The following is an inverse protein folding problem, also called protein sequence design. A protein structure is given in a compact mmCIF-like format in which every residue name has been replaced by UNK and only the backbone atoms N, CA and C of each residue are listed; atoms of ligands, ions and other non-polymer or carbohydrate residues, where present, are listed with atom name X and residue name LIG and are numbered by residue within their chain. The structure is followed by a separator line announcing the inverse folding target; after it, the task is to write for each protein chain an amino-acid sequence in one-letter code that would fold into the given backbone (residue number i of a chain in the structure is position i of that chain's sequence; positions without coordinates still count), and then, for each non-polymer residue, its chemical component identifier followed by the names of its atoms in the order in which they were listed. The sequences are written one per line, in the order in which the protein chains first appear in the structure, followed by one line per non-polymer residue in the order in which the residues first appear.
data_IF_821603011469
#
_entry.id   IF_821603011469
#
_cell.length_a   1.000
_cell.length_b   1.000
_cell.length_c   1.000
_cell.angle_alpha   90.00
_cell.angle_beta   90.00
_cell.angle_gamma   90.00
#
_symmetry.space_group_name_H-M   'P 1'
#
loop_
_entity.id
_entity.type
_entity.pdbx_description
1 polymer ?
#
# COMPACT_ATOMS: atom_id res chain seq x y z
N UNK A 1 7.31 -31.26 7.73
CA UNK A 1 8.24 -30.35 8.53
C UNK A 1 7.94 -28.40 7.61
N UNK A 2 7.62 -27.96 8.81
CA UNK A 2 7.04 -26.45 8.61
C UNK A 2 8.18 -25.46 8.53
N UNK A 3 8.72 -24.56 7.58
CA UNK A 3 9.30 -23.79 7.29
C UNK A 3 9.37 -22.77 8.26
N UNK A 4 10.16 -22.03 9.28
CA UNK A 4 9.91 -21.04 9.74
C UNK A 4 10.03 -19.97 9.13
N UNK A 5 8.96 -18.98 8.87
CA UNK A 5 8.78 -17.79 8.30
C UNK A 5 9.78 -16.83 8.47
N UNK A 6 11.10 -17.16 8.20
CA UNK A 6 12.20 -15.82 8.25
C UNK A 6 11.65 -14.45 7.93
N UNK A 7 11.69 -13.72 8.37
CA UNK A 7 11.78 -11.77 7.96
C UNK A 7 12.51 -12.08 6.38
N UNK A 8 12.04 -12.65 5.69
CA UNK A 8 12.82 -12.88 4.09
C UNK A 8 12.26 -12.02 3.24
N UNK A 9 13.46 -11.00 3.06
CA UNK A 9 13.36 -10.09 2.02
C UNK A 9 12.18 -10.41 0.96
N UNK A 10 11.25 -9.67 1.46
CA UNK A 10 9.83 -9.60 0.15
C UNK A 10 10.49 -8.64 -0.60
N UNK A 11 10.32 -9.15 -1.96
CA UNK A 11 10.67 -8.98 -3.36
C UNK A 11 10.39 -7.09 -3.50
N UNK A 12 11.57 -6.46 -3.53
CA UNK A 12 11.33 -5.04 -3.71
C UNK A 12 10.56 -4.53 -4.92
N UNK A 13 9.69 -5.59 -5.43
CA UNK A 13 8.66 -5.24 -6.51
C UNK A 13 7.51 -5.85 -6.15
N UNK A 14 7.50 -6.52 -5.11
CA UNK A 14 6.31 -6.84 -4.55
C UNK A 14 5.00 -6.09 -4.03
N UNK A 15 3.68 -6.10 -4.33
CA UNK A 15 3.31 -5.20 -3.47
C UNK A 15 3.10 -4.80 -1.83
N UNK A 16 3.73 -6.06 -1.31
CA UNK A 16 3.51 -6.42 0.01
C UNK A 16 5.00 -5.49 0.71
N UNK A 17 5.84 -5.18 -0.30
CA UNK A 17 7.20 -4.78 0.11
C UNK A 17 6.78 -2.80 0.63
N UNK A 18 7.02 -2.79 1.91
CA UNK A 18 7.67 -2.00 3.22
C UNK A 18 8.59 -1.08 2.79
N UNK A 19 8.79 -0.25 1.65
CA UNK A 19 10.00 0.79 1.51
C UNK A 19 10.21 1.31 3.16
N UNK A 20 11.52 1.52 3.69
CA UNK A 20 11.43 2.09 4.67
C UNK A 20 11.22 3.75 5.29
N UNK A 21 10.95 4.11 4.10
CA UNK A 21 10.60 5.76 3.70
C UNK A 21 8.98 6.06 3.52
N UNK A 22 8.30 4.76 3.75
CA UNK A 22 7.32 4.89 4.28
C UNK A 22 6.84 4.64 5.54
N UNK A 23 6.49 6.13 5.52
CA UNK A 23 5.68 6.78 7.22
C UNK A 23 4.14 6.77 7.10
N UNK A 24 3.21 6.34 8.15
CA UNK A 24 2.41 7.17 8.48
C UNK A 24 1.50 8.54 7.92
N UNK A 25 2.42 9.43 8.03
CA UNK A 25 2.81 10.85 7.61
C UNK A 25 2.56 10.74 6.04
N UNK A 26 2.79 10.06 5.40
CA UNK A 26 3.25 10.23 3.97
C UNK A 26 1.86 10.59 3.52
N UNK A 27 1.68 11.37 2.61
CA UNK A 27 0.86 12.51 1.84
C UNK A 27 0.56 11.57 0.22
N UNK A 28 -0.73 10.96 -0.16
CA UNK A 28 -0.81 10.43 -1.32
C UNK A 28 -0.67 11.54 -2.29
N UNK A 29 -1.32 12.83 -2.12
CA UNK A 29 -0.98 13.73 -2.85
C UNK A 29 -0.70 15.31 -2.28
N UNK A 30 0.15 16.12 -3.15
CA UNK A 30 0.38 17.36 -2.56
C UNK A 30 -0.71 18.56 -2.04
N UNK A 31 -1.71 18.41 -2.75
CA UNK A 31 -2.95 19.02 -2.35
C UNK A 31 -4.24 17.99 -1.95
N UNK A 32 -4.59 18.67 -0.40
CA UNK A 32 -5.48 18.22 0.19
C UNK A 32 -6.76 17.90 -0.94
N UNK A 33 -7.39 16.71 -0.81
CA UNK A 33 -8.71 16.55 -1.74
C UNK A 33 -9.57 17.63 -0.94
N UNK A 34 -10.24 18.81 -1.97
CA UNK A 34 -11.33 19.40 -2.15
C UNK A 34 -12.21 19.02 -2.89
N UNK A 35 -13.54 19.42 -3.03
CA UNK A 35 -14.99 19.03 -3.93
C UNK A 35 -14.24 19.25 -5.62
N UNK A 36 -13.55 20.41 -5.59
CA UNK A 36 -13.52 21.08 -7.20
C UNK A 36 -11.99 19.96 -7.67
N UNK A 37 -11.29 19.62 -6.62
CA UNK A 37 -10.16 19.05 -7.31
C UNK A 37 -9.71 17.60 -7.31
N UNK A 38 -11.29 16.98 -7.39
CA UNK A 38 -11.31 15.23 -7.13
C UNK A 38 -10.06 14.65 -8.55
N UNK A 39 -10.69 15.18 -9.90
CA UNK A 39 -9.84 14.90 -10.77
C UNK A 39 -8.34 14.86 -10.93
N UNK A 40 -7.85 15.87 -10.23
CA UNK A 40 -6.42 16.44 -9.96
C UNK A 40 -5.58 15.58 -9.01
N UNK A 41 -6.32 15.57 -8.12
CA UNK A 41 -6.02 14.53 -6.44
C UNK A 41 -6.06 12.63 -6.86
N UNK A 42 -7.03 12.47 -7.28
CA UNK A 42 -6.83 11.06 -8.18
C UNK A 42 -6.20 10.75 -9.09
N UNK A 43 -5.33 11.40 -9.85
CA UNK A 43 -4.40 11.12 -10.56
C UNK A 43 -2.72 11.48 -9.25
N UNK A 44 -2.78 12.32 -8.90
CA UNK A 44 -1.71 12.43 -8.09
C UNK A 44 -1.79 11.00 -6.77
N UNK A 45 -2.76 11.08 -6.33
CA UNK A 45 -2.94 9.59 -5.67
C UNK A 45 -2.63 8.33 -6.25
N UNK A 46 -3.07 8.22 -7.90
CA UNK A 46 -2.81 6.73 -8.49
C UNK A 46 -0.90 6.68 -9.04
N UNK A 47 -0.54 7.99 -9.35
CA UNK A 47 0.85 7.83 -9.30
C UNK A 47 1.55 7.83 -8.36
N UNK A 48 1.55 8.23 -7.03
CA UNK A 48 2.30 8.11 -6.17
C UNK A 48 2.07 6.58 -5.47
N UNK A 49 1.13 6.07 -5.69
CA UNK A 49 0.19 4.54 -5.75
C UNK A 49 1.11 3.51 -6.20
N UNK A 50 1.09 4.03 -7.77
CA UNK A 50 1.95 3.48 -8.58
C UNK A 50 3.18 3.36 -8.90
N UNK A 51 3.93 4.41 -8.38
CA UNK A 51 5.29 4.32 -8.07
C UNK A 51 6.07 3.40 -7.19
N UNK A 52 4.78 2.61 -6.18
CA UNK A 52 5.33 1.72 -5.49
C UNK A 52 4.12 0.48 -4.96
N UNK A 53 3.84 0.64 -6.44
CA UNK A 53 3.21 -0.67 -6.77
C UNK A 53 1.96 -1.09 -5.48
N UNK A 54 1.58 -0.36 -5.17
CA UNK A 54 0.68 -0.27 -3.86
C UNK A 54 -0.87 0.29 -4.96
N UNK A 55 -1.22 0.63 -5.60
CA UNK A 55 -2.25 0.92 -6.40
C UNK A 55 -3.52 -0.25 -6.58
N UNK A 56 -2.90 -1.47 -6.01
CA UNK A 56 -3.54 -2.57 -6.07
C UNK A 56 -4.40 -2.69 -5.04
N UNK A 57 -4.26 -2.02 -3.63
CA UNK A 57 -4.80 -1.72 -2.99
C UNK A 57 -6.29 -0.70 -2.63
N UNK A 58 -5.90 0.11 -3.22
CA UNK A 58 -6.89 1.09 -3.65
C UNK A 58 -7.90 0.59 -4.48
N UNK A 59 -7.38 0.32 -5.95
CA UNK A 59 -7.96 -0.39 -6.74
C UNK A 59 -8.77 -1.93 -6.61
N UNK A 60 -8.56 -2.66 -5.45
CA UNK A 60 -8.91 -3.72 -4.80
C UNK A 60 -8.38 -4.68 -5.73
N UNK A 61 -7.39 -4.85 -6.41
CA UNK A 61 -6.77 -5.84 -7.31
C UNK A 61 -5.70 -6.39 -6.14
N UNK A 62 -5.85 -5.95 -5.18
CA UNK A 62 -4.35 -6.74 -3.93
C UNK A 62 -5.38 -7.17 -3.08
N UNK A 63 -6.12 -8.04 -3.04
CA UNK A 63 -7.30 -9.11 -2.03
C UNK A 63 -5.92 -9.49 -1.23
N UNK A 64 -6.87 -8.88 0.12
CA UNK A 64 -6.31 -9.63 1.59
C UNK A 64 -5.99 -11.17 1.00
N UNK A 65 -4.66 -11.65 1.58
CA UNK A 65 -3.81 -13.00 2.01
C UNK A 65 -5.04 -13.59 2.93
N UNK A 66 -4.92 -15.33 3.03
CA UNK A 66 -5.48 -16.10 3.84
C UNK A 66 -5.17 -15.34 5.58
N UNK A 67 -6.27 -15.86 6.02
CA UNK A 67 -6.08 -15.32 7.91
C UNK A 67 -5.20 -16.29 8.19
N UNK A 68 -4.62 -17.23 8.00
CA UNK A 68 -3.38 -18.02 8.66
C UNK A 68 -1.93 -17.22 7.77
N UNK A 69 -2.25 -16.78 6.69
CA UNK A 69 -1.18 -16.65 6.19
C UNK A 69 -0.01 -15.46 6.55
N UNK A 70 1.34 -15.86 6.52
CA UNK A 70 2.43 -14.91 7.45
C UNK A 70 2.27 -13.57 6.52
N UNK A 71 2.05 -13.62 5.61
CA UNK A 71 1.79 -12.39 4.86
C UNK A 71 0.42 -11.20 5.07
N UNK A 72 -0.70 -11.92 5.77
CA UNK A 72 -1.51 -10.96 6.64
C UNK A 72 -1.26 -9.86 7.35
N UNK A 73 -0.06 -9.71 7.89
CA UNK A 73 0.16 -8.58 9.02
C UNK A 73 0.97 -7.76 7.99
N UNK A 74 1.67 -8.33 7.36
CA UNK A 74 2.45 -7.31 6.30
C UNK A 74 1.42 -6.41 5.37
N UNK A 75 0.72 -7.28 4.61
CA UNK A 75 -0.72 -6.76 3.61
C UNK A 75 -1.48 -5.98 4.56
N UNK A 76 -1.61 -6.35 5.72
CA UNK A 76 -2.53 -4.96 7.29
C UNK A 76 -1.69 -3.65 7.19
N UNK A 77 -0.42 -3.70 7.33
CA UNK A 77 0.59 -2.73 7.38
C UNK A 77 0.56 -1.98 5.98
N UNK A 78 0.84 -2.34 4.68
CA UNK A 78 0.36 -2.27 3.49
C UNK A 78 -0.73 -1.17 3.47
N UNK A 79 -1.96 -1.81 3.66
CA UNK A 79 -3.16 -1.72 3.42
C UNK A 79 -3.24 -0.51 4.21
N UNK A 80 -3.22 -0.76 5.54
CA UNK A 80 -3.45 1.11 6.18
C UNK A 80 -2.58 1.87 6.22
N UNK A 81 -1.58 1.94 5.06
CA UNK A 81 -0.75 3.17 5.09
C UNK A 81 -1.18 3.56 3.35
N UNK A 82 -1.88 2.47 2.83
CA UNK A 82 -2.93 2.85 1.52
C UNK A 82 -4.45 3.89 1.73
N UNK A 83 -4.37 3.49 2.88
CA UNK A 83 -5.76 4.07 3.43
C UNK A 83 -5.78 5.30 4.22
N UNK A 84 -4.52 6.06 3.72
CA UNK A 84 -4.46 7.09 4.87
C UNK A 84 -4.97 8.66 4.20
N UNK A 85 -5.93 8.22 2.82
CA UNK A 85 -6.53 9.41 2.20
C UNK A 85 -7.97 9.49 1.87
N UNK A 86 -8.59 9.25 3.14
CA UNK A 86 -9.89 9.44 3.24
C UNK A 86 -10.01 10.47 4.07
#
# INVERSE_FOLDING_TARGET
MAEPVTRSSIDPQSELYLHPTETPNFSLASQKLNGDNYAQWKRSAEIALSARNKLGFVDGSSKAPEPNSPLLNQWKRCNNLSDQCT
#
